data_IF_558205982124
#
_entry.id   IF_558205982124
#
_cell.length_a   1.000
_cell.length_b   1.000
_cell.length_c   1.000
_cell.angle_alpha   90.00
_cell.angle_beta   90.00
_cell.angle_gamma   90.00
#
_symmetry.space_group_name_H-M   'P 1'
#
loop_
_entity.id
_entity.type
_entity.pdbx_description
1 polymer ?
#
# COMPACT_ATOMS: atom_id res chain seq x y z
N UNK A 1 12.03 -0.33 23.51
CA UNK A 1 11.82 -0.69 22.37
C UNK A 1 11.16 -1.61 23.56
N UNK A 2 9.26 -1.47 22.71
CA UNK A 2 8.15 -2.17 23.13
C UNK A 2 7.85 -3.40 22.69
N UNK A 3 8.20 -4.55 23.57
CA UNK A 3 7.53 -5.58 22.61
C UNK A 3 6.08 -6.46 23.35
N UNK A 4 5.65 -6.64 22.82
CA UNK A 4 4.31 -7.33 22.83
C UNK A 4 3.83 -8.54 22.44
N UNK A 5 3.15 -9.45 23.27
CA UNK A 5 3.16 -11.13 22.23
C UNK A 5 1.36 -10.79 22.67
N UNK A 6 1.29 -11.21 21.23
CA UNK A 6 -0.40 -10.96 21.48
C UNK A 6 -1.17 -12.44 20.50
N UNK A 7 -1.88 -12.75 20.79
CA UNK A 7 -2.80 -14.17 19.98
C UNK A 7 -3.62 -13.89 18.92
N UNK A 8 -2.98 -14.78 18.08
CA UNK A 8 -3.96 -14.91 16.57
C UNK A 8 -5.30 -15.33 17.49
N UNK A 9 -6.26 -14.78 16.51
CA UNK A 9 -7.80 -15.03 16.80
C UNK A 9 -7.87 -15.93 15.76
N UNK A 10 -9.23 -16.71 15.87
CA UNK A 10 -9.41 -17.75 14.82
C UNK A 10 -9.35 -17.71 13.40
N UNK A 11 -9.36 -16.05 12.74
CA UNK A 11 -9.43 -15.89 11.74
C UNK A 11 -7.94 -15.37 11.06
N UNK A 12 -6.72 -15.08 11.99
CA UNK A 12 -5.64 -14.87 11.76
C UNK A 12 -5.22 -13.60 12.05
N UNK A 13 -6.35 -12.35 12.54
CA UNK A 13 -6.14 -11.38 13.05
C UNK A 13 -5.42 -11.08 14.36
N UNK A 14 -4.42 -10.29 13.77
CA UNK A 14 -3.95 -9.19 15.58
C UNK A 14 -4.33 -8.47 15.51
N UNK A 15 -4.37 -7.90 17.37
CA UNK A 15 -4.72 -6.74 17.76
C UNK A 15 -3.84 -5.54 18.00
N UNK A 16 -3.99 -4.98 17.21
CA UNK A 16 -2.82 -3.27 17.36
C UNK A 16 -3.04 -2.61 18.59
N UNK A 17 -2.35 -2.52 19.65
CA UNK A 17 -2.33 -1.40 20.84
C UNK A 17 -3.75 -0.20 20.29
N UNK A 18 -4.00 1.06 20.80
CA UNK A 18 -4.89 1.92 20.10
C UNK A 18 -3.82 3.38 20.07
N UNK A 19 -2.97 2.72 21.18
CA UNK A 19 -1.64 4.11 21.35
C UNK A 19 -1.03 3.73 20.62
N UNK A 20 -0.68 2.77 19.57
CA UNK A 20 0.29 2.73 18.14
C UNK A 20 -0.35 3.05 17.02
N UNK A 21 -1.65 2.80 16.73
CA UNK A 21 -2.51 3.09 15.44
C UNK A 21 -3.37 4.49 15.72
N UNK A 22 -2.68 5.52 17.03
CA UNK A 22 -3.74 6.90 17.15
C UNK A 22 -3.53 7.53 15.84
N UNK A 23 -2.57 7.11 14.52
CA UNK A 23 -2.63 8.51 13.98
C UNK A 23 -2.76 7.33 12.15
N UNK A 24 -3.15 6.62 12.35
CA UNK A 24 -3.32 5.65 11.05
C UNK A 24 -4.57 5.44 10.73
N UNK A 25 -4.23 5.68 9.03
CA UNK A 25 -5.61 5.79 8.14
C UNK A 25 -6.26 3.92 8.54
N UNK A 26 -7.20 3.71 7.38
CA UNK A 26 -7.95 2.80 7.49
C UNK A 26 -7.16 1.21 6.33
N UNK A 27 -5.94 2.21 5.82
CA UNK A 27 -5.08 1.26 5.16
C UNK A 27 -3.79 0.81 5.62
N UNK A 28 -3.12 -0.35 5.44
CA UNK A 28 -1.57 -0.58 5.81
C UNK A 28 -1.09 -1.21 4.54
N UNK A 29 0.41 -1.01 4.38
CA UNK A 29 0.82 -1.91 3.64
C UNK A 29 1.32 -2.69 4.47
N UNK A 30 1.04 -4.23 3.93
CA UNK A 30 1.94 -5.72 4.68
C UNK A 30 3.40 -6.04 3.69
N UNK A 31 4.47 -5.74 4.24
CA UNK A 31 5.78 -6.57 3.57
C UNK A 31 6.19 -7.60 4.23
N UNK A 32 6.02 -8.58 3.76
CA UNK A 32 6.75 -10.06 4.08
C UNK A 32 8.29 -10.12 3.69
N UNK A 33 9.07 -10.08 4.68
CA UNK A 33 10.66 -9.42 4.79
C UNK A 33 11.28 -10.95 5.08
N UNK A 34 10.77 -11.75 5.99
CA UNK A 34 11.35 -13.11 5.53
C UNK A 34 9.59 -14.52 5.95
N UNK A 35 9.90 -15.55 6.15
CA UNK A 35 8.97 -16.63 7.16
C UNK A 35 8.43 -16.25 8.73
N UNK A 36 9.24 -15.25 9.03
CA UNK A 36 8.68 -15.01 10.36
C UNK A 36 8.24 -13.81 10.38
N UNK A 37 8.82 -12.69 9.96
CA UNK A 37 8.78 -11.25 9.88
C UNK A 37 7.52 -10.52 9.02
N UNK A 38 7.05 -9.90 9.09
CA UNK A 38 6.58 -8.97 8.34
C UNK A 38 6.33 -7.95 8.90
N UNK A 39 6.65 -6.48 7.74
CA UNK A 39 6.47 -4.77 8.28
C UNK A 39 5.13 -4.35 7.79
N UNK A 40 4.41 -4.23 9.36
CA UNK A 40 3.23 -3.09 8.60
C UNK A 40 3.53 -1.64 8.83
N UNK A 41 3.15 -0.98 7.88
CA UNK A 41 3.59 0.09 7.46
C UNK A 41 1.83 0.96 7.61
N UNK A 42 1.76 2.10 8.55
CA UNK A 42 0.49 2.99 8.24
C UNK A 42 0.39 3.38 7.39
N UNK A 43 -0.82 3.27 6.38
CA UNK A 43 -1.08 4.59 5.32
C UNK A 43 -1.93 6.27 6.02
N UNK A 44 -1.06 7.25 6.30
CA UNK A 44 -1.74 8.49 7.12
C UNK A 44 -3.01 8.76 6.36
N UNK A 45 -3.33 8.77 5.14
CA UNK A 45 -4.34 9.26 4.25
C UNK A 45 -4.96 8.39 3.33
N UNK A 46 -5.93 8.82 2.32
CA UNK A 46 -6.36 8.25 1.66
C UNK A 46 -5.28 8.56 0.26
N UNK A 47 -4.33 7.64 0.11
CA UNK A 47 -3.03 7.36 -0.97
C UNK A 47 -3.95 8.04 -2.17
N UNK A 48 -3.44 8.94 -2.99
CA UNK A 48 -3.87 9.21 -4.34
C UNK A 48 -2.86 8.38 -5.33
N UNK A 49 -2.99 7.74 -6.33
CA UNK A 49 -1.85 7.51 -6.99
C UNK A 49 -0.69 8.03 -7.43
N UNK A 50 -0.88 9.26 -7.39
CA UNK A 50 0.34 9.97 -7.51
C UNK A 50 1.17 9.81 -6.10
N UNK A 51 1.32 9.60 -5.14
CA UNK A 51 1.86 9.27 -3.85
C UNK A 51 2.30 8.17 -3.98
N UNK A 52 2.34 7.32 -4.86
CA UNK A 52 3.10 6.08 -5.00
C UNK A 52 3.76 5.71 -5.99
N UNK A 53 3.94 6.40 -7.32
CA UNK A 53 4.87 6.60 -7.94
C UNK A 53 4.49 8.26 -9.05
N UNK A 54 6.16 8.94 -8.51
CA UNK A 54 6.59 9.41 -9.33
C UNK A 54 6.56 10.17 -10.74
N UNK A 55 6.42 8.71 -11.67
CA UNK A 55 6.32 8.74 -13.09
C UNK A 55 5.94 7.32 -13.60
N UNK A 56 5.14 7.26 -14.90
CA UNK A 56 4.95 6.15 -15.31
C UNK A 56 5.16 6.36 -16.95
N UNK A 57 6.42 5.19 -17.21
CA UNK A 57 6.54 5.06 -18.60
C UNK A 57 6.27 4.05 -19.49
N UNK A 58 5.33 4.49 -20.63
CA UNK A 58 4.30 3.65 -21.25
C UNK A 58 5.15 3.78 -23.01
N UNK A 59 5.55 2.61 -23.32
CA UNK A 59 6.16 2.59 -24.93
C UNK A 59 4.88 3.02 -25.77
N UNK A 60 4.92 4.04 -26.63
CA UNK A 60 3.59 4.20 -27.49
C UNK A 60 4.09 4.28 -28.92
N UNK A 61 3.80 3.70 -29.87
CA UNK A 61 3.88 3.24 -31.19
C UNK A 61 4.19 5.08 -31.85
N UNK A 62 3.14 5.89 -31.43
CA UNK A 62 2.96 6.66 -32.41
C UNK A 62 2.04 7.79 -31.32
N UNK A 63 2.58 9.13 -31.14
CA UNK A 63 2.10 10.58 -30.17
C UNK A 63 1.29 11.20 -31.26
N UNK A 64 1.23 11.08 -32.39
CA UNK A 64 0.13 11.69 -33.21
C UNK A 64 -1.63 11.69 -33.12
N UNK A 65 -1.62 10.51 -32.78
CA UNK A 65 -3.10 9.90 -32.08
C UNK A 65 -3.54 10.13 -30.88
N UNK A 66 -3.85 11.02 -30.48
CA UNK A 66 -4.48 11.29 -28.66
C UNK A 66 -5.47 10.37 -28.23
N UNK A 67 -6.14 9.73 -29.50
CA UNK A 67 -7.19 8.65 -28.19
C UNK A 67 -6.28 7.68 -28.24
N UNK A 68 -5.27 7.27 -28.94
CA UNK A 68 -5.07 6.05 -29.16
C UNK A 68 -4.15 5.64 -27.94
N UNK A 69 -3.11 7.22 -27.71
CA UNK A 69 -2.35 7.11 -25.86
C UNK A 69 -3.24 7.14 -24.99
N UNK A 70 -4.70 7.53 -25.24
CA UNK A 70 -5.37 7.66 -24.22
C UNK A 70 -6.09 5.79 -23.82
N UNK A 71 -6.25 5.48 -24.54
CA UNK A 71 -6.44 3.75 -24.74
C UNK A 71 -5.60 3.31 -24.04
N UNK A 72 -4.13 3.33 -23.93
CA UNK A 72 -3.12 2.62 -23.31
C UNK A 72 -2.91 2.88 -22.02
N UNK A 73 -3.43 4.23 -21.80
CA UNK A 73 -3.25 4.47 -20.33
C UNK A 73 -4.57 4.20 -19.18
N UNK A 74 -5.72 4.10 -19.91
CA UNK A 74 -6.68 3.73 -19.19
C UNK A 74 -7.00 2.76 -19.13
N UNK A 75 -6.80 1.29 -19.59
CA UNK A 75 -7.08 0.20 -19.70
C UNK A 75 -8.66 0.06 -19.70
#
# INVERSE_FOLDING_TARGET
MKVILRNLDKMGRITIPSDWRKNWGERVIMVKISDKEILIRPLRKRLKLSDLFDAIEIEVEDFSDVHKVRGTLYG
#
